data_IF_513639559266
#
_entry.id   IF_513639559266
#
_cell.length_a   1.000
_cell.length_b   1.000
_cell.length_c   1.000
_cell.angle_alpha   90.00
_cell.angle_beta   90.00
_cell.angle_gamma   90.00
#
_symmetry.space_group_name_H-M   'P 1'
#
loop_
_entity.id
_entity.type
_entity.pdbx_description
1 polymer ?
#
# COMPACT_ATOMS: atom_id res chain seq x y z
N UNK A 1 -16.49 14.33 60.36
CA UNK A 1 -16.19 15.54 59.68
C UNK A 1 -14.96 15.12 59.15
N UNK A 2 -13.91 14.78 59.82
CA UNK A 2 -12.39 14.91 59.48
C UNK A 2 -12.35 13.74 57.90
N UNK A 3 -13.01 12.51 58.37
CA UNK A 3 -12.89 11.75 57.13
C UNK A 3 -13.83 11.75 55.52
N UNK A 4 -14.73 12.93 56.01
CA UNK A 4 -15.64 13.30 54.78
C UNK A 4 -14.55 14.53 54.00
N UNK A 5 -14.17 15.28 54.70
CA UNK A 5 -12.95 16.29 54.16
C UNK A 5 -11.80 15.66 53.70
N UNK A 6 -11.30 14.17 54.17
CA UNK A 6 -10.23 13.70 53.29
C UNK A 6 -10.60 12.69 52.18
N UNK A 7 -11.75 12.59 52.17
CA UNK A 7 -12.67 11.83 50.72
C UNK A 7 -12.81 12.94 49.74
N UNK A 8 -13.34 13.98 50.17
CA UNK A 8 -13.82 15.51 49.31
C UNK A 8 -12.16 15.80 48.60
N UNK A 9 -11.25 15.84 49.37
CA UNK A 9 -10.17 16.58 48.90
C UNK A 9 -9.09 15.60 47.63
N UNK A 10 -9.58 14.21 48.06
CA UNK A 10 -8.96 13.29 47.09
C UNK A 10 -9.64 13.21 45.61
N UNK A 11 -10.85 13.15 46.24
CA UNK A 11 -11.98 13.55 44.60
C UNK A 11 -11.47 14.77 44.58
N UNK A 12 -11.19 15.66 44.67
CA UNK A 12 -10.95 16.91 44.02
C UNK A 12 -9.77 17.00 43.21
N UNK A 13 -8.71 16.20 43.75
CA UNK A 13 -7.59 16.32 43.33
C UNK A 13 -7.67 15.22 42.22
N UNK A 14 -8.37 14.04 42.13
CA UNK A 14 -8.03 13.38 41.41
C UNK A 14 -9.01 13.76 40.34
N UNK A 15 -9.86 14.72 40.25
CA UNK A 15 -11.26 15.62 39.80
C UNK A 15 -9.82 16.36 38.41
N UNK A 16 -8.92 17.14 39.32
CA UNK A 16 -8.03 18.08 38.47
C UNK A 16 -7.30 17.31 37.56
N UNK A 17 -6.53 16.37 38.07
CA UNK A 17 -5.32 15.45 37.82
C UNK A 17 -6.59 14.68 36.33
N UNK A 18 -7.63 14.31 36.62
CA UNK A 18 -7.82 13.69 35.22
C UNK A 18 -8.08 14.54 34.05
N UNK A 19 -8.11 15.73 34.20
CA UNK A 19 -8.10 16.63 33.06
C UNK A 19 -6.46 16.78 32.23
N UNK A 20 -5.33 16.47 33.24
CA UNK A 20 -4.21 16.59 32.57
C UNK A 20 -3.73 15.28 31.84
N UNK A 21 -4.44 14.19 31.83
CA UNK A 21 -4.20 13.02 31.17
C UNK A 21 -5.40 12.30 30.29
N UNK A 22 -4.47 12.02 28.83
CA UNK A 22 -6.17 12.23 27.67
C UNK A 22 -6.50 10.69 27.82
N UNK A 23 -5.27 9.64 28.53
CA UNK A 23 -5.67 8.16 28.13
C UNK A 23 -6.92 7.80 29.11
N UNK A 24 -7.05 7.90 29.97
CA UNK A 24 -7.01 7.40 31.28
C UNK A 24 -8.62 8.91 32.46
N UNK A 25 -8.86 9.56 31.40
CA UNK A 25 -9.48 10.71 32.26
C UNK A 25 -10.85 9.88 32.41
N UNK A 26 -11.15 9.02 31.63
CA UNK A 26 -12.85 8.71 31.81
C UNK A 26 -12.74 7.96 33.01
N UNK A 27 -11.75 6.51 33.55
CA UNK A 27 -11.26 6.01 34.38
C UNK A 27 -10.95 7.20 35.81
N UNK A 28 -10.21 8.26 36.01
CA UNK A 28 -9.64 8.86 36.81
C UNK A 28 -11.51 10.13 37.38
N UNK A 29 -12.42 10.15 36.18
CA UNK A 29 -12.72 11.06 36.79
C UNK A 29 -14.48 10.34 37.50
N UNK A 30 -14.05 9.04 37.27
CA UNK A 30 -15.24 7.90 38.18
C UNK A 30 -14.63 7.69 39.16
N UNK A 31 -13.69 7.47 39.61
CA UNK A 31 -13.12 7.61 40.76
C UNK A 31 -13.12 8.59 41.81
N UNK A 32 -13.38 9.49 41.27
CA UNK A 32 -13.30 11.29 41.48
C UNK A 32 -14.46 11.00 42.18
N UNK A 33 -15.83 10.88 41.36
CA UNK A 33 -17.17 11.07 41.43
C UNK A 33 -17.60 9.99 42.56
N UNK A 34 -16.74 8.44 42.48
CA UNK A 34 -17.17 7.47 43.56
C UNK A 34 -16.83 7.82 45.07
N UNK A 35 -15.26 8.64 45.00
CA UNK A 35 -15.29 9.54 46.14
C UNK A 35 -15.76 10.56 46.78
N UNK A 36 -16.75 11.48 45.97
CA UNK A 36 -17.57 12.24 46.45
C UNK A 36 -18.67 11.64 46.84
N UNK A 37 -19.15 10.85 46.62
CA UNK A 37 -20.32 10.30 46.96
C UNK A 37 -20.02 8.95 48.19
N UNK A 38 -18.68 8.50 48.38
CA UNK A 38 -18.59 8.15 49.49
C UNK A 38 -18.50 8.97 51.01
N UNK A 39 -18.11 10.58 50.30
CA UNK A 39 -17.47 11.32 51.27
C UNK A 39 -19.29 11.95 51.52
N UNK A 40 -20.08 12.00 50.90
CA UNK A 40 -21.47 12.61 50.73
C UNK A 40 -22.45 11.19 51.58
N UNK A 41 -22.19 10.03 51.26
CA UNK A 41 -22.60 9.32 52.64
C UNK A 41 -22.16 8.89 53.95
N UNK A 42 -21.22 9.22 53.66
CA UNK A 42 -20.49 9.39 55.51
C UNK A 42 -20.81 10.51 56.32
N UNK A 43 -21.01 11.28 55.56
CA UNK A 43 -21.72 12.66 55.91
C UNK A 43 -22.95 12.39 56.95
N UNK A 44 -24.33 11.77 55.67
CA UNK A 44 -25.40 11.25 56.21
C UNK A 44 -25.45 10.35 56.74
N UNK A 45 -24.37 9.63 57.28
CA UNK A 45 -24.99 8.56 58.64
C UNK A 45 -24.48 9.62 59.49
N UNK A 46 -23.06 10.08 59.26
CA UNK A 46 -22.63 11.14 60.91
C UNK A 46 -23.81 12.16 61.36
N UNK A 47 -24.50 12.43 60.28
CA UNK A 47 -25.60 13.36 60.21
C UNK A 47 -26.82 12.78 61.60
N UNK A 48 -27.18 11.10 60.72
CA UNK A 48 -28.07 10.33 61.44
C UNK A 48 -27.80 9.75 62.69
N UNK A 49 -26.36 9.69 63.26
CA UNK A 49 -26.24 8.91 64.15
C UNK A 49 -25.70 10.10 65.39
N UNK A 50 -25.94 11.23 65.30
CA UNK A 50 -25.53 12.43 66.17
C UNK A 50 -26.70 12.66 66.75
N UNK A 51 -27.78 12.77 65.67
CA UNK A 51 -28.85 12.41 66.46
C UNK A 51 -29.61 11.67 66.88
N UNK A 52 -28.82 10.39 67.26
CA UNK A 52 -29.53 9.21 67.72
C UNK A 52 -28.45 8.90 68.98
N UNK A 53 -27.99 9.92 69.38
CA UNK A 53 -27.01 9.47 70.77
C UNK A 53 -25.67 8.50 70.88
N UNK A 54 -25.38 8.33 69.44
CA UNK A 54 -24.37 7.04 69.20
C UNK A 54 -23.09 7.61 68.76
N UNK A 55 -21.95 6.85 69.09
CA UNK A 55 -20.48 7.01 68.88
C UNK A 55 -20.48 6.06 67.55
N UNK A 56 -19.91 7.37 66.45
CA UNK A 56 -19.84 7.01 65.16
C UNK A 56 -18.88 6.56 64.80
N UNK A 57 -17.27 5.94 65.33
CA UNK A 57 -16.49 5.90 64.91
C UNK A 57 -16.35 4.45 64.03
N UNK A 58 -16.77 3.55 63.83
CA UNK A 58 -16.84 2.46 62.91
C UNK A 58 -17.65 1.88 61.88
N UNK A 59 -18.58 3.08 61.62
CA UNK A 59 -19.13 2.72 60.23
C UNK A 59 -18.77 3.63 59.27
N UNK A 60 -17.31 4.08 59.37
CA UNK A 60 -16.47 4.51 58.27
C UNK A 60 -16.29 3.48 57.80
N UNK A 61 -15.66 2.23 58.44
CA UNK A 61 -15.16 1.30 57.69
C UNK A 61 -15.49 0.38 56.80
N UNK A 62 -16.84 0.63 56.79
CA UNK A 62 -17.86 -0.30 55.84
C UNK A 62 -17.75 0.56 54.53
N UNK A 63 -17.14 1.30 54.07
CA UNK A 63 -17.01 2.38 52.76
C UNK A 63 -15.72 2.19 52.10
N UNK A 64 -14.56 1.72 52.80
CA UNK A 64 -12.91 1.31 52.40
C UNK A 64 -13.59 0.12 51.31
N UNK A 65 -14.35 -0.82 51.49
CA UNK A 65 -14.53 -2.07 50.75
C UNK A 65 -15.68 -2.23 49.87
N UNK A 66 -16.42 -1.07 49.89
CA UNK A 66 -17.11 -0.70 48.99
C UNK A 66 -16.17 0.07 47.62
N UNK A 67 -15.66 1.05 48.28
CA UNK A 67 -14.64 1.77 47.60
C UNK A 67 -13.63 1.06 46.74
N UNK A 68 -12.83 -0.04 47.46
CA UNK A 68 -12.20 -1.26 46.48
C UNK A 68 -12.69 -1.88 45.15
N UNK A 69 -14.45 -2.51 46.29
CA UNK A 69 -14.47 -3.09 45.20
C UNK A 69 -15.51 -2.43 43.85
N UNK A 70 -15.80 -1.58 43.96
CA UNK A 70 -16.02 -0.09 42.97
C UNK A 70 -14.87 0.31 42.03
N UNK A 71 -13.64 -0.22 42.85
CA UNK A 71 -12.70 0.37 41.71
C UNK A 71 -12.10 -1.02 40.99
N UNK A 72 -12.68 -2.01 41.27
CA UNK A 72 -12.10 -3.65 40.63
C UNK A 72 -12.95 -3.57 40.11
N UNK A 73 -14.62 -3.33 40.05
CA UNK A 73 -15.28 -3.34 39.05
C UNK A 73 -15.56 -2.61 37.43
N UNK A 74 -15.05 -1.12 37.54
CA UNK A 74 -14.74 -0.49 36.58
C UNK A 74 -13.40 -0.69 35.98
N UNK A 75 -12.24 -0.96 36.72
CA UNK A 75 -10.98 -1.71 36.10
C UNK A 75 -11.52 -3.03 35.17
N UNK A 76 -12.97 -3.55 35.42
CA UNK A 76 -12.78 -5.05 34.57
C UNK A 76 -13.81 -4.79 33.64
N UNK A 77 -14.74 -3.75 33.87
CA UNK A 77 -15.25 -3.24 32.47
C UNK A 77 -14.37 -2.21 31.54
N UNK A 78 -14.03 -1.69 31.64
CA UNK A 78 -13.20 -0.71 31.31
C UNK A 78 -11.46 -1.13 30.57
N UNK A 79 -12.01 -2.71 30.31
CA UNK A 79 -10.59 -2.46 29.35
C UNK A 79 -10.01 -1.80 28.24
N UNK A 80 -9.20 -1.57 28.01
CA UNK A 80 -8.61 -0.49 27.20
C UNK A 80 -8.58 -1.12 25.62
N UNK A 81 -9.10 -0.70 24.94
CA UNK A 81 -9.45 -1.08 24.00
C UNK A 81 -7.78 -0.52 23.36
N UNK A 82 -7.03 -1.96 22.51
CA UNK A 82 -5.62 -1.97 22.15
C UNK A 82 -6.03 -0.55 21.19
N UNK A 83 -4.67 0.40 21.16
CA UNK A 83 -4.97 1.11 20.09
C UNK A 83 -3.77 0.54 18.88
N UNK A 84 -4.86 0.15 17.86
CA UNK A 84 -4.19 -0.85 16.58
C UNK A 84 -3.93 0.53 15.83
N UNK A 85 -2.31 1.14 15.63
CA UNK A 85 -2.29 1.97 14.62
C UNK A 85 -1.97 1.33 13.37
N UNK A 86 -3.00 0.99 12.76
CA UNK A 86 -3.05 0.48 11.02
C UNK A 86 -2.25 1.25 10.57
N UNK A 87 -1.36 1.19 9.85
CA UNK A 87 -0.65 2.29 9.27
C UNK A 87 -0.94 1.92 7.72
N UNK A 88 -1.79 2.30 7.13
CA UNK A 88 -2.26 1.91 5.64
C UNK A 88 -0.92 2.41 4.75
N UNK A 89 -0.28 1.05 4.24
CA UNK A 89 0.57 1.85 3.36
C UNK A 89 0.15 2.00 2.00
N UNK A 90 0.81 3.18 1.40
CA UNK A 90 0.69 4.01 0.17
C UNK A 90 0.69 2.98 -1.16
N UNK A 91 -0.46 2.89 -1.40
CA UNK A 91 -0.59 2.52 -2.52
C UNK A 91 -0.43 2.68 -3.85
N UNK A 92 -0.01 2.76 -4.78
CA UNK A 92 -0.50 2.81 -6.23
C UNK A 92 -1.56 2.45 -6.69
N UNK A 93 -1.69 1.49 -6.78
CA UNK A 93 -2.81 0.55 -6.86
C UNK A 93 -3.71 0.05 -5.92
N UNK A 94 -4.97 0.27 -6.19
CA UNK A 94 -6.15 0.34 -5.05
C UNK A 94 -6.53 -1.42 -4.71
N UNK A 95 -6.47 -2.15 -5.87
CA UNK A 95 -6.89 -3.05 -6.22
C UNK A 95 -5.89 -4.65 -5.97
N UNK A 96 -5.11 -4.13 -6.03
CA UNK A 96 -3.66 -4.72 -5.10
C UNK A 96 -3.97 -4.96 -3.68
N UNK A 97 -4.25 -6.17 -3.11
CA UNK A 97 -3.52 -6.08 -1.42
C UNK A 97 -2.67 -6.88 -0.97
N UNK A 98 -1.85 -6.22 0.19
CA UNK A 98 -0.65 -6.57 0.32
C UNK A 98 -0.70 -8.15 0.74
N UNK A 99 -2.11 -9.04 1.02
CA UNK A 99 -2.25 -10.14 1.04
C UNK A 99 -1.62 -10.55 -0.01
N UNK A 100 -2.22 -10.35 -1.05
CA UNK A 100 -2.27 -11.04 -2.29
C UNK A 100 -0.93 -10.91 -3.16
N UNK A 101 0.06 -9.42 -2.75
CA UNK A 101 1.80 -9.56 -3.00
C UNK A 101 2.12 -10.52 -2.09
N UNK A 102 2.02 -10.70 -1.10
CA UNK A 102 2.82 -11.54 -0.07
C UNK A 102 2.54 -13.35 -0.59
N UNK A 103 1.15 -13.34 -0.60
CA UNK A 103 0.85 -14.74 -1.70
C UNK A 103 1.24 -14.90 -2.79
N UNK A 104 1.52 -14.03 -3.86
CA UNK A 104 2.07 -14.05 -4.84
C UNK A 104 3.74 -14.26 -5.26
N UNK A 105 4.27 -13.33 -4.51
CA UNK A 105 6.01 -14.00 -4.04
C UNK A 105 6.02 -14.87 -2.77
N UNK A 106 5.72 -15.03 -2.19
CA UNK A 106 5.34 -16.52 -1.42
C UNK A 106 6.45 -17.84 -1.79
N UNK A 107 6.52 -18.21 -2.41
CA UNK A 107 7.31 -19.07 -3.72
C UNK A 107 9.17 -18.19 -3.20
N UNK A 108 9.46 -17.38 -3.87
CA UNK A 108 10.46 -16.31 -3.41
C UNK A 108 11.17 -16.72 -2.41
N UNK A 109 10.01 -16.61 -1.38
CA UNK A 109 10.77 -16.41 0.22
C UNK A 109 11.07 -17.67 0.82
N UNK A 110 12.48 -17.45 1.09
CA UNK A 110 12.94 -18.87 2.15
C UNK A 110 13.38 -17.94 3.43
N UNK A 111 12.70 -18.66 4.53
CA UNK A 111 12.88 -18.44 5.95
C UNK A 111 13.96 -19.10 6.56
N UNK A 112 14.77 -18.01 7.47
CA UNK A 112 16.00 -18.26 7.94
C UNK A 112 15.78 -17.84 9.34
N UNK A 113 16.27 -18.39 10.08
CA UNK A 113 16.30 -18.21 11.61
C UNK A 113 16.76 -16.45 12.06
N UNK A 114 17.41 -15.80 11.68
CA UNK A 114 17.27 -14.80 11.72
C UNK A 114 16.98 -13.09 10.62
N UNK A 115 16.65 -13.88 9.05
CA UNK A 115 16.15 -13.19 8.36
C UNK A 115 15.29 -13.74 7.54
N UNK A 116 14.92 -13.34 6.37
CA UNK A 116 13.74 -13.41 5.06
C UNK A 116 14.84 -13.42 4.05
N UNK A 117 15.31 -14.65 3.24
CA UNK A 117 16.19 -14.54 1.92
C UNK A 117 14.99 -14.62 0.62
N UNK A 118 15.28 -14.02 -0.10
CA UNK A 118 14.33 -13.93 -1.43
C UNK A 118 15.34 -14.69 -2.48
N UNK A 119 14.97 -15.69 -2.99
CA UNK A 119 15.80 -15.76 -4.27
C UNK A 119 15.39 -15.16 -5.32
N UNK A 120 16.48 -14.35 -6.33
CA UNK A 120 16.09 -13.59 -7.44
C UNK A 120 17.07 -14.45 -8.81
N UNK A 121 16.29 -15.10 -9.25
CA UNK A 121 17.83 -15.46 -10.54
C UNK A 121 17.86 -13.95 -11.33
N UNK A 122 19.02 -13.68 -10.82
CA UNK A 122 19.56 -13.03 -11.87
C UNK A 122 20.14 -13.00 -13.34
N UNK A 123 20.00 -14.02 -13.24
CA UNK A 123 20.79 -14.99 -15.09
C UNK A 123 19.76 -14.36 -15.77
N UNK A 124 18.25 -15.19 -15.27
CA UNK A 124 17.15 -15.09 -16.20
C UNK A 124 16.61 -13.58 -16.16
N UNK A 125 17.07 -12.80 -15.83
CA UNK A 125 17.00 -11.17 -16.08
C UNK A 125 16.97 -10.85 -17.11
N UNK A 126 18.67 -10.68 -16.97
CA UNK A 126 18.80 -10.37 -18.48
C UNK A 126 18.82 -10.29 -19.86
N UNK A 127 18.48 -9.27 -20.74
CA UNK A 127 18.16 -9.44 -22.16
C UNK A 127 19.13 -9.61 -23.21
N UNK A 128 20.56 -9.59 -22.86
CA UNK A 128 22.07 -10.25 -23.35
C UNK A 128 22.02 -10.88 -22.03
N UNK A 129 22.69 -12.22 -23.14
CA UNK A 129 23.46 -13.48 -22.21
C UNK A 129 24.94 -13.28 -23.09
N UNK A 130 25.57 -13.99 -22.13
CA UNK A 130 27.09 -13.58 -22.33
C UNK A 130 27.48 -15.01 -22.94
N UNK A 131 28.23 -15.81 -24.07
CA UNK A 131 28.71 -16.38 -23.96
C UNK A 131 29.83 -16.75 -24.11
N UNK A 132 30.88 -17.37 -23.03
CA UNK A 132 32.21 -17.51 -23.18
C UNK A 132 32.64 -18.61 -23.95
N UNK A 133 32.94 -18.13 -25.20
CA UNK A 133 33.33 -19.02 -26.21
C UNK A 133 35.14 -19.40 -25.81
N UNK A 134 35.48 -18.50 -25.20
CA UNK A 134 37.04 -18.99 -24.82
C UNK A 134 37.59 -17.97 -23.88
N UNK A 135 38.87 -17.97 -22.83
CA UNK A 135 39.53 -17.35 -21.81
C UNK A 135 38.51 -15.50 -22.17
N UNK A 136 39.35 -15.04 -23.31
CA UNK A 136 39.27 -13.66 -23.67
C UNK A 136 38.26 -13.65 -24.47
N UNK A 137 37.29 -14.05 -24.92
CA UNK A 137 36.31 -13.55 -25.79
C UNK A 137 34.74 -13.64 -25.20
N UNK A 138 34.01 -13.00 -24.89
CA UNK A 138 32.81 -12.58 -24.48
C UNK A 138 31.86 -11.98 -25.71
N UNK A 139 30.90 -13.14 -26.23
CA UNK A 139 29.93 -13.18 -27.43
C UNK A 139 28.52 -12.63 -26.19
N UNK A 140 27.86 -11.76 -26.61
CA UNK A 140 26.63 -11.20 -26.02
C UNK A 140 25.63 -11.56 -27.38
N UNK A 141 24.59 -12.12 -26.92
CA UNK A 141 23.56 -12.04 -27.67
C UNK A 141 22.43 -12.94 -26.80
N UNK A 142 21.33 -12.10 -27.73
CA UNK A 142 19.82 -11.70 -27.19
C UNK A 142 19.13 -13.33 -26.74
N UNK A 143 18.65 -13.41 -25.61
CA UNK A 143 17.81 -14.43 -25.48
C UNK A 143 16.94 -15.01 -26.34
N UNK A 144 17.39 -16.34 -26.56
CA UNK A 144 16.09 -17.12 -27.41
C UNK A 144 14.85 -16.81 -27.27
N UNK A 145 14.30 -16.64 -25.68
CA UNK A 145 12.81 -16.48 -25.09
C UNK A 145 12.73 -15.03 -25.70
N UNK A 146 12.77 -14.21 -25.97
CA UNK A 146 12.71 -12.83 -26.92
C UNK A 146 12.01 -13.15 -27.88
N UNK A 147 12.88 -14.16 -28.78
CA UNK A 147 11.99 -14.27 -30.12
C UNK A 147 10.96 -15.59 -30.41
N UNK A 148 11.11 -16.21 -29.19
CA UNK A 148 9.79 -16.96 -29.04
C UNK A 148 8.61 -16.25 -28.70
N UNK A 149 8.79 -15.72 -27.40
CA UNK A 149 7.43 -14.34 -27.48
C UNK A 149 7.46 -13.47 -28.27
N UNK A 150 8.29 -12.82 -28.79
CA UNK A 150 8.03 -12.23 -30.33
C UNK A 150 6.95 -12.21 -31.78
N UNK A 151 7.35 -14.02 -31.60
CA UNK A 151 6.72 -14.75 -32.62
C UNK A 151 4.99 -15.34 -31.88
N UNK A 152 5.16 -15.25 -30.77
CA UNK A 152 4.03 -15.62 -29.96
C UNK A 152 2.67 -14.04 -29.57
N UNK A 153 3.20 -13.22 -29.71
CA UNK A 153 2.69 -12.01 -29.07
C UNK A 153 2.20 -11.13 -30.53
N UNK A 154 2.68 -11.71 -31.49
CA UNK A 154 1.91 -11.09 -32.76
C UNK A 154 0.77 -11.62 -33.37
N UNK A 155 -0.05 -12.92 -32.32
CA UNK A 155 -1.15 -13.14 -32.41
C UNK A 155 -2.23 -13.21 -31.65
N UNK A 156 -1.82 -12.45 -29.98
CA UNK A 156 -2.59 -12.62 -29.14
C UNK A 156 -2.75 -11.26 -28.72
N UNK A 157 -2.52 -10.20 -29.35
CA UNK A 157 -2.97 -9.00 -28.98
C UNK A 157 -4.51 -9.16 -29.23
N UNK A 158 -5.17 -8.06 -28.32
CA UNK A 158 -5.99 -7.81 -27.45
C UNK A 158 -6.80 -6.79 -28.11
N UNK A 159 -7.91 -7.20 -28.99
CA UNK A 159 -8.33 -6.13 -30.01
C UNK A 159 -10.04 -5.25 -29.48
N UNK A 160 -9.60 -4.02 -28.97
CA UNK A 160 -11.17 -3.61 -28.59
C UNK A 160 -11.37 -2.40 -29.69
N UNK A 161 -12.97 -2.65 -29.91
CA UNK A 161 -13.45 -1.47 -30.61
C UNK A 161 -13.46 -0.09 -30.03
N UNK A 162 -13.65 -0.29 -28.83
CA UNK A 162 -13.89 1.09 -27.77
C UNK A 162 -13.47 1.03 -26.38
N UNK A 163 -13.37 2.08 -26.18
CA UNK A 163 -12.95 2.61 -24.80
C UNK A 163 -13.24 1.70 -23.82
N UNK A 164 -14.58 1.54 -23.67
CA UNK A 164 -15.35 0.43 -22.84
C UNK A 164 -15.49 -0.67 -22.64
N UNK A 165 -14.85 -1.74 -23.57
CA UNK A 165 -14.90 -2.77 -24.19
C UNK A 165 -13.44 -3.27 -23.11
N UNK A 166 -12.46 -2.15 -22.70
CA UNK A 166 -11.48 -2.26 -21.75
C UNK A 166 -12.13 -3.27 -20.68
N UNK A 167 -13.18 -2.69 -20.01
CA UNK A 167 -13.75 -3.32 -18.49
C UNK A 167 -13.52 -4.85 -18.88
N UNK A 168 -13.52 -5.70 -19.72
CA UNK A 168 -13.87 -6.65 -20.45
C UNK A 168 -12.27 -7.77 -19.76
N UNK A 169 -11.23 -6.75 -19.52
CA UNK A 169 -9.96 -6.83 -19.26
C UNK A 169 -9.51 -6.59 -17.97
N UNK A 170 -9.52 -6.90 -16.68
CA UNK A 170 -9.22 -6.53 -15.24
C UNK A 170 -7.88 -5.32 -15.40
N UNK A 171 -6.94 -5.93 -15.58
CA UNK A 171 -5.90 -5.39 -15.67
C UNK A 171 -5.75 -3.77 -16.64
N UNK A 172 -6.26 -4.59 -17.74
CA UNK A 172 -6.48 -2.66 -18.69
C UNK A 172 -7.64 -2.21 -18.38
N UNK A 173 -8.54 -2.22 -17.70
CA UNK A 173 -9.56 -1.62 -17.13
C UNK A 173 -8.49 -0.79 -15.92
N UNK A 174 -8.09 -1.07 -15.32
CA UNK A 174 -7.25 -0.37 -14.24
C UNK A 174 -6.21 0.43 -14.30
N UNK A 175 -5.46 -0.27 -15.27
CA UNK A 175 -4.33 0.49 -15.86
C UNK A 175 -4.99 1.83 -16.72
N UNK A 176 -6.20 1.89 -17.70
CA UNK A 176 -7.12 2.73 -18.09
C UNK A 176 -7.61 3.78 -16.89
N UNK A 177 -8.18 3.31 -16.10
CA UNK A 177 -8.92 4.28 -15.21
C UNK A 177 -7.87 4.84 -14.49
N UNK A 178 -6.32 4.36 -14.20
CA UNK A 178 -5.38 5.24 -13.45
C UNK A 178 -4.85 6.43 -14.44
N UNK A 179 -4.73 5.90 -15.69
CA UNK A 179 -4.15 6.88 -16.67
C UNK A 179 -4.97 8.09 -16.79
N UNK A 180 -6.39 7.70 -17.11
CA UNK A 180 -7.37 8.51 -17.09
C UNK A 180 -7.42 9.94 -15.91
N UNK A 181 -7.40 8.99 -15.27
CA UNK A 181 -7.24 9.82 -13.95
C UNK A 181 -6.20 10.45 -14.09
N UNK A 182 -4.61 10.47 -14.09
CA UNK A 182 -3.75 11.77 -14.34
C UNK A 182 -3.88 12.23 -15.23
N UNK A 183 -4.72 12.37 -16.32
CA UNK A 183 -4.58 13.26 -17.28
C UNK A 183 -5.92 13.80 -17.22
N UNK A 184 -6.51 13.55 -16.57
CA UNK A 184 -8.06 14.66 -15.66
C UNK A 184 -7.33 15.86 -14.94
N UNK A 185 -6.61 15.13 -13.56
CA UNK A 185 -5.49 15.86 -12.67
C UNK A 185 -4.95 16.52 -13.60
N UNK A 186 -4.41 16.57 -14.61
CA UNK A 186 -3.38 17.66 -15.36
C UNK A 186 -4.00 18.54 -16.71
N UNK A 187 -5.56 18.51 -16.44
CA UNK A 187 -6.53 19.43 -17.12
C UNK A 187 -6.39 19.09 -18.41
N UNK A 188 -5.97 17.61 -19.03
CA UNK A 188 -5.54 17.76 -20.39
C UNK A 188 -7.07 17.12 -20.84
N UNK A 189 -6.87 17.48 -22.46
CA UNK A 189 -8.14 17.12 -23.20
C UNK A 189 -7.83 15.77 -24.08
N UNK A 190 -8.53 14.72 -24.00
CA UNK A 190 -7.58 13.42 -24.75
C UNK A 190 -8.77 13.04 -25.25
N UNK A 191 -8.90 12.96 -26.73
CA UNK A 191 -10.51 11.57 -27.58
C UNK A 191 -9.26 10.77 -27.31
N UNK A 192 -9.86 10.06 -26.50
CA UNK A 192 -9.81 8.67 -25.85
C UNK A 192 -10.07 7.46 -27.41
N UNK A 193 -10.84 7.91 -28.23
CA UNK A 193 -11.05 6.98 -29.77
C UNK A 193 -10.23 7.27 -30.25
N UNK A 194 -10.29 8.61 -30.64
CA UNK A 194 -9.15 8.29 -31.66
C UNK A 194 -8.38 8.23 -31.44
N UNK A 195 -7.36 8.21 -30.72
CA UNK A 195 -6.01 7.47 -29.88
C UNK A 195 -5.84 6.12 -30.03
N UNK A 196 -7.29 5.41 -29.34
CA UNK A 196 -7.27 4.01 -29.88
C UNK A 196 -7.24 3.62 -31.30
N UNK A 197 -8.30 4.32 -32.37
CA UNK A 197 -7.76 4.26 -33.63
C UNK A 197 -6.58 4.50 -34.44
N UNK A 198 -5.95 5.31 -33.80
CA UNK A 198 -4.26 5.37 -34.05
C UNK A 198 -4.01 4.38 -33.76
N UNK A 199 -4.28 3.78 -32.93
CA UNK A 199 -3.32 2.42 -31.94
C UNK A 199 -3.73 0.82 -32.73
N UNK A 200 -4.58 0.81 -33.66
CA UNK A 200 -4.88 -0.08 -34.70
C UNK A 200 -6.09 -0.35 -34.07
N UNK A 201 -6.76 -0.46 -33.10
CA UNK A 201 -7.54 -1.16 -32.05
C UNK A 201 -7.08 -1.83 -31.05
N UNK A 202 -5.57 -1.98 -30.80
CA UNK A 202 -4.55 -2.67 -30.04
C UNK A 202 -4.98 -1.89 -28.44
N UNK A 203 -5.50 -2.68 -27.53
CA UNK A 203 -5.74 -2.04 -26.45
C UNK A 203 -4.02 -1.96 -25.65
N UNK A 204 -3.34 -3.24 -25.83
CA UNK A 204 -1.42 -2.75 -25.61
C UNK A 204 -1.23 -1.66 -25.95
N UNK A 205 -1.49 -1.55 -27.39
CA UNK A 205 -0.22 -0.11 -28.23
C UNK A 205 -1.28 0.61 -27.71
N UNK A 206 -2.59 1.24 -27.38
CA UNK A 206 -3.78 2.03 -26.84
C UNK A 206 -2.97 3.01 -25.63
N UNK A 207 -2.77 1.54 -24.67
CA UNK A 207 -2.38 1.93 -22.97
C UNK A 207 -0.99 1.82 -22.48
N UNK A 208 0.01 1.49 -23.62
CA UNK A 208 1.22 2.29 -23.74
C UNK A 208 1.65 3.46 -24.83
N UNK A 209 0.91 3.86 -25.48
CA UNK A 209 1.10 5.37 -26.08
C UNK A 209 0.50 6.41 -24.77
N UNK A 210 -0.58 5.96 -24.13
CA UNK A 210 -1.08 7.26 -22.67
C UNK A 210 -0.12 6.83 -21.80
N UNK A 211 0.01 5.74 -21.28
CA UNK A 211 1.33 5.97 -20.32
C UNK A 211 2.65 6.80 -20.71
N UNK A 212 3.53 6.53 -22.10
CA UNK A 212 4.32 7.32 -22.92
C UNK A 212 4.40 8.80 -22.33
N UNK A 213 3.08 8.83 -23.01
CA UNK A 213 2.80 10.72 -23.47
C UNK A 213 1.78 11.44 -21.76
N UNK A 214 1.32 10.69 -21.05
CA UNK A 214 0.90 11.28 -20.25
C UNK A 214 0.99 10.66 -18.70
N UNK A 215 1.92 9.55 -18.29
CA UNK A 215 2.42 9.49 -16.90
C UNK A 215 3.65 9.66 -16.45
N UNK A 216 4.27 10.41 -17.66
CA UNK A 216 6.22 10.63 -17.50
C UNK A 216 6.59 11.40 -16.10
N UNK A 217 5.42 12.17 -16.01
CA UNK A 217 6.09 13.30 -14.72
C UNK A 217 5.30 12.99 -13.14
N UNK A 218 4.62 11.45 -13.66
CA UNK A 218 3.90 11.03 -11.82
C UNK A 218 4.90 9.81 -11.99
N UNK A 219 5.21 9.63 -10.92
CA UNK A 219 6.14 8.66 -10.22
C UNK A 219 5.09 7.53 -9.94
N UNK A 220 4.93 6.45 -10.71
CA UNK A 220 4.06 5.81 -10.85
C UNK A 220 4.81 3.95 -10.60
N UNK A 221 4.64 3.29 -9.88
CA UNK A 221 4.92 1.94 -9.79
C UNK A 221 4.24 0.86 -10.55
N UNK A 222 4.75 0.19 -11.60
CA UNK A 222 3.99 -1.11 -12.24
C UNK A 222 4.57 -2.06 -11.35
N UNK A 223 5.45 -2.10 -10.89
CA UNK A 223 5.64 -3.46 -10.07
C UNK A 223 4.26 -4.66 -10.12
N UNK A 224 3.28 -4.02 -8.71
CA UNK A 224 2.39 -4.87 -8.70
C UNK A 224 1.62 -5.14 -9.57
N UNK A 225 0.85 -4.39 -10.70
CA UNK A 225 0.05 -4.87 -11.55
C UNK A 225 0.27 -6.16 -12.27
N UNK A 226 1.69 -6.61 -12.40
CA UNK A 226 1.65 -8.11 -12.37
C UNK A 226 0.68 -8.71 -11.72
N UNK A 227 0.13 -8.55 -10.80
CA UNK A 227 -0.57 -9.67 -9.80
C UNK A 227 -1.92 -10.07 -10.78
N UNK A 228 -2.03 -8.79 -11.32
CA UNK A 228 -3.59 -8.83 -12.00
C UNK A 228 -3.37 -9.29 -13.81
N UNK A 229 -1.99 -9.93 -14.13
CA UNK A 229 -2.22 -10.49 -15.37
C UNK A 229 -2.75 -11.72 -15.20
N UNK A 230 -3.49 -12.15 -15.89
CA UNK A 230 -3.99 -13.53 -16.29
C UNK A 230 -3.65 -14.13 -17.54
N UNK A 231 -3.32 -13.55 -18.59
CA UNK A 231 -2.45 -13.67 -19.65
C UNK A 231 -0.99 -13.52 -19.79
N UNK A 232 -0.47 -13.65 -20.79
CA UNK A 232 1.34 -13.61 -20.80
C UNK A 232 1.37 -12.53 -21.72
N UNK A 233 0.37 -11.70 -22.96
CA UNK A 233 0.17 -10.60 -23.21
C UNK A 233 0.13 -9.66 -21.87
N UNK A 234 -0.52 -9.50 -21.47
CA UNK A 234 -0.32 -8.98 -19.79
C UNK A 234 0.21 -8.78 -18.96
N UNK A 235 1.27 -10.11 -18.79
CA UNK A 235 2.88 -9.82 -18.28
C UNK A 235 3.58 -9.38 -19.30
N UNK A 236 3.20 -9.11 -20.43
CA UNK A 236 4.48 -8.77 -21.26
C UNK A 236 3.76 -7.20 -21.29
N UNK A 237 2.81 -6.80 -21.37
CA UNK A 237 1.75 -5.18 -21.11
C UNK A 237 2.30 -4.64 -19.84
N UNK A 238 2.34 -5.46 -18.82
CA UNK A 238 3.22 -4.81 -17.19
C UNK A 238 4.53 -4.51 -17.76
N UNK A 239 5.32 -5.56 -18.20
CA UNK A 239 6.56 -5.19 -18.55
C UNK A 239 7.50 -3.74 -19.58
N UNK A 240 6.90 -4.30 -20.27
CA UNK A 240 6.42 -3.17 -21.30
C UNK A 240 6.21 -1.31 -21.02
N UNK A 241 5.60 -1.27 -20.13
CA UNK A 241 5.47 0.03 -19.37
C UNK A 241 6.64 0.45 -18.31
N UNK A 242 7.13 -0.80 -18.21
CA UNK A 242 8.55 -0.44 -17.31
C UNK A 242 9.30 -0.14 -18.41
N UNK A 243 9.57 -0.73 -19.56
CA UNK A 243 10.61 -0.75 -20.52
C UNK A 243 10.62 0.89 -21.26
N UNK A 244 9.31 1.26 -21.31
CA UNK A 244 9.35 2.70 -21.46
C UNK A 244 10.04 3.73 -21.13
N UNK A 245 9.98 3.92 -19.75
CA UNK A 245 10.37 4.40 -18.46
C UNK A 245 11.80 4.67 -18.22
N UNK A 246 12.56 3.42 -19.28
CA UNK A 246 14.17 2.76 -18.94
C UNK A 246 14.54 3.18 -19.90
N UNK A 247 16.08 3.95 -19.50
CA UNK A 247 17.30 4.42 -20.73
C UNK A 247 17.74 2.59 -21.29
N UNK A 248 17.45 1.58 -20.33
CA UNK A 248 17.89 0.35 -20.66
C UNK A 248 16.75 -0.75 -20.93
N UNK A 249 16.71 -1.36 -22.06
CA UNK A 249 15.84 -2.40 -21.72
C UNK A 249 15.81 -4.18 -21.19
N UNK A 250 15.00 -4.18 -20.52
CA UNK A 250 14.64 -5.36 -19.57
C UNK A 250 14.10 -6.56 -20.67
N UNK A 251 14.53 -7.69 -20.03
CA UNK A 251 13.80 -8.83 -20.62
C UNK A 251 12.27 -9.01 -20.77
N UNK A 252 11.43 -8.91 -19.68
CA UNK A 252 10.23 -8.88 -19.59
C UNK A 252 9.71 -7.86 -20.08
N UNK A 253 8.64 -7.93 -21.12
CA UNK A 253 8.16 -7.15 -21.77
C UNK A 253 8.69 -6.52 -23.00
N UNK A 254 9.69 -6.79 -23.06
CA UNK A 254 10.69 -6.74 -24.31
C UNK A 254 10.38 -6.93 -25.76
N UNK A 255 9.43 -7.95 -26.13
CA UNK A 255 9.23 -8.45 -27.37
C UNK A 255 8.13 -6.98 -27.82
N UNK A 256 6.90 -6.97 -26.57
CA UNK A 256 5.75 -6.07 -26.82
C UNK A 256 6.41 -4.89 -26.93
N UNK A 257 7.41 -4.49 -26.36
CA UNK A 257 7.96 -2.80 -26.42
C UNK A 257 8.53 -2.92 -27.81
N UNK A 258 9.36 -3.48 -28.18
CA UNK A 258 9.68 -3.72 -29.26
C UNK A 258 8.81 -3.23 -30.67
N UNK A 259 8.02 -4.25 -30.69
CA UNK A 259 6.59 -4.14 -31.30
C UNK A 259 6.21 -2.55 -31.45
N UNK A 260 5.68 -1.54 -30.40
CA UNK A 260 5.54 -0.84 -30.19
C UNK A 260 6.28 0.34 -30.56
N UNK A 261 7.61 0.10 -30.73
CA UNK A 261 8.49 0.92 -30.81
C UNK A 261 8.40 0.69 -32.83
N UNK A 262 8.55 -0.55 -33.52
CA UNK A 262 8.07 -1.22 -34.56
C UNK A 262 6.53 -0.08 -35.41
N UNK A 263 5.86 -0.43 -34.41
CA UNK A 263 4.44 0.56 -35.06
C UNK A 263 4.71 1.97 -34.79
N UNK A 264 5.12 2.41 -34.30
CA UNK A 264 5.50 3.98 -34.68
C UNK A 264 6.57 4.00 -35.40
N UNK A 265 7.61 3.33 -36.11
CA UNK A 265 8.77 3.61 -36.76
C UNK A 265 9.83 4.22 -36.13
N UNK A 266 9.99 3.71 -34.50
CA UNK A 266 10.85 4.78 -34.05
C UNK A 266 12.40 3.74 -34.05
N UNK A 267 12.19 2.74 -34.53
CA UNK A 267 13.26 1.62 -34.59
C UNK A 267 14.34 1.95 -35.51
N UNK A 268 13.47 3.19 -36.64
CA UNK A 268 14.51 3.42 -37.87
C UNK A 268 15.47 5.08 -37.10
N UNK A 269 15.07 5.32 -36.08
CA UNK A 269 16.00 6.48 -35.59
C UNK A 269 16.96 5.66 -34.75
N UNK A 270 16.56 4.47 -34.03
CA UNK A 270 18.12 3.80 -33.65
C UNK A 270 19.23 3.25 -34.33
N UNK A 271 18.60 2.75 -35.95
CA UNK A 271 19.72 2.07 -37.03
C UNK A 271 20.27 3.12 -37.61
N UNK A 272 19.44 4.08 -37.82
CA UNK A 272 20.65 5.01 -38.72
C UNK A 272 21.43 6.22 -37.22
N UNK A 273 20.97 6.55 -36.28
CA UNK A 273 22.07 6.87 -35.41
C UNK A 273 23.15 6.19 -35.41
N UNK A 274 23.08 4.83 -35.03
CA UNK A 274 24.09 3.66 -34.94
C UNK A 274 25.14 3.78 -35.95
N UNK A 275 24.58 3.93 -37.47
CA UNK A 275 25.29 4.39 -38.46
C UNK A 275 26.12 5.59 -38.37
N UNK A 276 25.93 6.54 -38.60
CA UNK A 276 26.39 7.96 -38.26
C UNK A 276 27.22 8.09 -37.26
N UNK A 277 27.30 7.16 -36.18
CA UNK A 277 28.46 6.61 -34.87
C UNK A 277 29.27 5.90 -35.45
N UNK A 278 29.11 4.93 -36.12
CA UNK A 278 30.22 4.12 -36.89
C UNK A 278 30.87 5.32 -37.98
N UNK A 279 30.16 6.21 -39.14
CA UNK A 279 30.80 6.11 -40.07
C UNK A 279 31.61 8.10 -39.49
N UNK A 280 31.36 8.36 -37.97
CA UNK A 280 32.15 9.23 -37.48
C UNK A 280 33.31 8.80 -36.56
N UNK A 281 33.60 7.70 -36.10
CA UNK A 281 34.64 7.38 -36.00
C UNK A 281 35.73 6.55 -36.80
N UNK A 282 35.58 5.99 -38.34
CA UNK A 282 36.53 6.43 -39.03
C UNK A 282 37.00 7.77 -39.76
N UNK A 283 36.62 8.83 -38.77
CA UNK A 283 37.68 10.23 -39.44
C UNK A 283 38.53 10.49 -38.22
#
# INVERSE_FOLDING_TARGET
>A
MAMMLFFCIIGGVLWIYSSSVFLSRNILRHYALILFLVSFMTFGISVLLIKNDKTSSEYYLLFIPLFLASMFYTRYRKKMKDLRVVADQQRYWEEVKPEDVDNFYQHRKKEKEKRISVSVNVKDKKFFKIFEINQNENKRYISLSFFKTLKRIENEFTVVKNTDELKKYYLYDIVFKKIKGIIKQAEKMVDYEEVLKNNNYYAEFFLLFLWENYTQRTNISNSNLLILAEREIEEEFVGALDNIDLNSVKKRGSALYYRYMVFYNRDVKYITRENKELEGNFL
#
